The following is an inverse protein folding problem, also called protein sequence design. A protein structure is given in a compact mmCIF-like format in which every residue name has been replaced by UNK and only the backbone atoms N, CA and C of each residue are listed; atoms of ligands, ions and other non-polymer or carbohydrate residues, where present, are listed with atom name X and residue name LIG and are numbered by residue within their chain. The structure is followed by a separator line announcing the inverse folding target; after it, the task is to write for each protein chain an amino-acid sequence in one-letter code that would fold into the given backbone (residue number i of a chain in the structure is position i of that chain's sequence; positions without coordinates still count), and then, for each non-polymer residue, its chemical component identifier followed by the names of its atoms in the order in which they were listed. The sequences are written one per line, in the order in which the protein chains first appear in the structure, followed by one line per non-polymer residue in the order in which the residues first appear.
data_IF_111136002855
#
_entry.id   IF_111136002855
#
_cell.length_a   1.000
_cell.length_b   1.000
_cell.length_c   1.000
_cell.angle_alpha   90.00
_cell.angle_beta   90.00
_cell.angle_gamma   90.00
#
_symmetry.space_group_name_H-M   'P 1'
#
loop_
_entity.id
_entity.type
_entity.pdbx_description
1 polymer ?
#
# COMPACT_ATOMS: atom_id res chain seq x y z
N UNK A 1 -15.75 4.73 -11.25
CA UNK A 1 -14.49 3.99 -11.83
C UNK A 1 -14.33 2.84 -11.46
N UNK A 2 -14.09 1.92 -12.11
CA UNK A 2 -12.90 0.38 -11.55
C UNK A 2 -12.06 0.36 -12.14
N UNK A 3 -10.78 -0.08 -12.27
CA UNK A 3 -9.48 -0.24 -12.62
C UNK A 3 -9.07 -1.76 -13.03
N UNK A 4 -8.64 -1.94 -13.93
CA UNK A 4 -8.63 -3.10 -14.67
C UNK A 4 -7.83 -4.40 -13.68
N UNK A 5 -6.55 -4.03 -13.33
CA UNK A 5 -5.63 -4.11 -12.43
C UNK A 5 -5.98 -4.34 -10.94
N UNK A 6 -7.19 -3.52 -10.62
CA UNK A 6 -7.43 -3.59 -9.07
C UNK A 6 -8.85 -3.15 -9.20
N UNK A 7 -9.41 -4.84 -9.32
CA UNK A 7 -11.17 -4.84 -9.32
C UNK A 7 -11.69 -4.56 -8.15
N UNK A 8 -12.61 -4.33 -8.03
CA UNK A 8 -13.86 -4.56 -6.68
C UNK A 8 -13.43 -3.34 -6.02
N UNK A 9 -12.92 -2.34 -6.98
CA UNK A 9 -12.36 -1.13 -5.80
C UNK A 9 -13.18 0.26 -6.81
N UNK A 10 -13.57 1.29 -5.95
CA UNK A 10 -14.08 2.31 -6.52
C UNK A 10 -13.00 3.21 -6.42
N UNK A 11 -13.06 3.79 -7.65
CA UNK A 11 -12.50 4.81 -7.70
C UNK A 11 -12.88 5.97 -8.87
N UNK A 12 -12.56 7.40 -8.18
CA UNK A 12 -12.68 8.67 -8.92
C UNK A 12 -11.47 9.62 -9.30
N UNK A 13 -11.50 9.96 -10.45
CA UNK A 13 -11.39 11.33 -10.22
C UNK A 13 -11.28 12.62 -9.98
N UNK A 14 -10.37 13.63 -9.23
CA UNK A 14 -11.01 14.41 -7.97
C UNK A 14 -9.96 16.07 -8.76
N UNK A 15 -10.57 17.10 -8.91
CA UNK A 15 -9.20 18.21 -8.70
C UNK A 15 -9.64 18.74 -7.01
N UNK A 16 -9.00 18.78 -6.15
CA UNK A 16 -8.90 19.39 -5.40
C UNK A 16 -9.26 21.00 -5.27
N UNK A 17 -10.25 21.26 -4.52
CA UNK A 17 -10.43 23.06 -4.34
C UNK A 17 -9.08 23.79 -4.39
N UNK A 18 -8.16 23.89 -4.11
CA UNK A 18 -6.84 24.61 -3.84
C UNK A 18 -5.77 24.10 -4.64
N UNK A 19 -6.08 23.36 -5.61
CA UNK A 19 -4.78 22.85 -6.39
C UNK A 19 -4.79 22.24 -7.95
N UNK A 20 -4.52 22.86 -9.01
CA UNK A 20 -4.23 22.60 -10.13
C UNK A 20 -4.25 21.61 -10.68
N UNK A 21 -4.01 20.13 -9.72
CA UNK A 21 -3.79 18.81 -9.58
C UNK A 21 -4.60 18.12 -9.68
N UNK A 22 -5.12 17.32 -11.06
CA UNK A 22 -6.07 16.25 -10.75
C UNK A 22 -5.39 14.82 -9.85
N UNK A 23 -6.48 14.25 -8.62
CA UNK A 23 -5.69 13.00 -8.02
C UNK A 23 -6.73 11.67 -8.39
N UNK A 24 -6.29 10.80 -8.26
CA UNK A 24 -6.79 9.45 -8.16
C UNK A 24 -7.18 9.05 -6.87
N UNK A 25 -8.61 8.97 -6.41
CA UNK A 25 -9.02 8.79 -5.34
C UNK A 25 -9.44 7.51 -5.28
N UNK A 26 -9.33 6.75 -4.01
CA UNK A 26 -9.50 5.35 -3.78
C UNK A 26 -10.67 5.14 -2.32
N UNK A 27 -11.80 4.93 -2.55
CA UNK A 27 -13.00 4.72 -1.34
C UNK A 27 -12.64 3.62 -0.92
N UNK A 28 -12.80 3.28 1.18
CA UNK A 28 -12.71 2.49 1.63
C UNK A 28 -13.86 2.62 2.13
N UNK A 29 -14.42 1.62 2.73
CA UNK A 29 -15.89 1.45 3.79
C UNK A 29 -14.78 0.79 4.95
N UNK A 30 -15.13 1.29 6.46
CA UNK A 30 -14.45 0.68 7.49
C UNK A 30 -15.18 -0.55 7.73
N UNK A 31 -14.95 -0.95 8.96
CA UNK A 31 -15.73 -2.43 9.55
C UNK A 31 -16.59 -1.98 10.32
N UNK A 32 -16.99 -0.36 10.99
CA UNK A 32 -17.78 0.10 11.40
C UNK A 32 -18.73 1.00 10.20
N UNK A 33 -18.75 0.64 9.24
CA UNK A 33 -19.10 1.56 7.86
C UNK A 33 -18.87 2.89 7.25
N UNK A 34 -17.80 3.34 8.11
CA UNK A 34 -17.57 4.86 7.58
C UNK A 34 -16.68 4.66 6.49
N UNK A 35 -17.29 5.61 5.56
CA UNK A 35 -16.23 5.64 4.55
C UNK A 35 -14.89 6.85 4.76
N UNK A 36 -13.67 5.91 3.83
CA UNK A 36 -12.76 6.91 3.88
C UNK A 36 -12.07 6.84 2.65
N UNK A 37 -11.03 7.94 2.09
CA UNK A 37 -10.51 8.30 0.85
C UNK A 37 -9.03 8.17 1.05
N UNK A 38 -8.57 8.11 0.48
CA UNK A 38 -7.09 8.11 -0.66
C UNK A 38 -6.72 8.50 -1.89
N UNK A 39 -5.51 9.09 -1.65
CA UNK A 39 -5.16 9.86 -2.84
C UNK A 39 -4.12 9.13 -3.63
N UNK A 40 -4.06 9.33 -5.00
CA UNK A 40 -2.44 9.29 -5.78
C UNK A 40 -2.66 10.56 -6.49
N UNK A 41 -1.61 11.22 -7.03
CA UNK A 41 -1.78 12.60 -7.73
C UNK A 41 -1.35 12.16 -9.29
N UNK A 42 -2.19 12.78 -10.36
CA UNK A 42 -2.06 12.12 -11.59
C UNK A 42 -1.41 12.99 -12.57
N UNK A 43 -0.05 12.69 -12.56
CA UNK A 43 0.92 13.51 -12.91
C UNK A 43 0.97 13.57 -15.06
N UNK A 44 0.92 14.30 -15.34
CA UNK A 44 0.87 14.84 -17.05
C UNK A 44 2.24 14.27 -17.90
N UNK A 45 3.69 14.19 -16.99
CA UNK A 45 4.37 13.29 -17.17
C UNK A 45 4.72 12.57 -16.13
N UNK A 46 4.19 11.25 -16.50
CA UNK A 46 3.98 10.22 -16.02
C UNK A 46 5.77 9.55 -15.26
N UNK A 47 6.28 9.75 -13.66
CA UNK A 47 7.45 8.70 -14.27
C UNK A 47 7.74 7.06 -14.26
N UNK A 48 8.48 6.79 -14.50
CA UNK A 48 8.75 5.40 -15.14
C UNK A 48 9.35 4.63 -13.56
N UNK A 49 9.85 5.80 -12.38
CA UNK A 49 10.19 4.76 -11.39
C UNK A 49 8.70 4.69 -10.59
N UNK A 50 7.93 5.50 -10.43
CA UNK A 50 6.62 4.94 -9.29
C UNK A 50 5.74 4.23 -10.14
N UNK A 51 5.52 3.04 -9.19
CA UNK A 51 4.54 1.69 -9.69
C UNK A 51 3.62 1.85 -8.17
N UNK A 52 2.56 1.74 -8.66
CA UNK A 52 1.07 1.37 -7.38
C UNK A 52 0.64 -0.07 -7.66
N UNK A 53 0.69 -0.72 -6.44
CA UNK A 53 0.70 -2.05 -5.73
C UNK A 53 -0.76 -2.14 -5.33
N UNK A 54 -1.91 -2.73 -5.32
CA UNK A 54 -2.91 -3.02 -4.52
C UNK A 54 -2.62 -4.06 -3.16
N UNK A 55 -2.47 -3.88 -2.16
CA UNK A 55 -1.89 -4.92 -1.34
C UNK A 55 -3.44 -5.27 -0.77
N UNK A 56 -2.57 -6.64 0.04
CA UNK A 56 -3.56 -7.59 0.57
C UNK A 56 -2.72 -7.02 2.34
N UNK A 57 -4.03 -6.65 2.75
CA UNK A 57 -3.47 -6.23 4.68
C UNK A 57 -2.65 -7.78 5.27
N UNK A 58 -2.86 -8.55 5.10
CA UNK A 58 -2.22 -9.52 5.86
C UNK A 58 -0.94 -9.84 5.21
N UNK A 59 -0.94 -10.41 4.33
CA UNK A 59 0.41 -10.24 3.14
C UNK A 59 1.24 -9.14 3.57
N UNK A 60 0.94 -8.01 3.28
CA UNK A 60 1.51 -6.40 3.37
C UNK A 60 2.02 -6.89 5.07
N UNK A 61 1.05 -7.29 6.36
CA UNK A 61 1.62 -7.39 7.52
C UNK A 61 2.51 -8.47 7.91
N UNK A 62 2.66 -9.49 7.27
CA UNK A 62 4.05 -10.65 7.15
C UNK A 62 5.36 -9.50 6.40
N UNK A 63 4.68 -9.04 5.18
CA UNK A 63 6.31 -8.53 5.04
C UNK A 63 6.80 -7.90 5.64
N UNK A 64 6.24 -6.98 6.20
CA UNK A 64 6.13 -5.75 7.35
C UNK A 64 7.26 -6.28 8.55
N UNK A 65 6.45 -7.70 8.90
CA UNK A 65 6.96 -8.10 10.04
C UNK A 65 8.68 -9.36 9.56
N UNK A 66 8.72 -9.52 8.18
CA UNK A 66 9.70 -10.10 7.58
C UNK A 66 11.08 -9.00 7.98
N UNK A 67 11.09 -7.49 8.25
CA UNK A 67 12.62 -7.20 8.28
C UNK A 67 13.30 -7.34 8.99
N UNK A 68 14.39 -7.66 8.67
CA UNK A 68 15.54 -8.21 9.32
C UNK A 68 16.24 -6.67 10.02
N UNK A 69 15.90 -5.69 9.98
CA UNK A 69 15.95 -4.64 10.58
C UNK A 69 14.48 -3.72 10.94
N UNK A 70 13.94 -3.95 11.95
CA UNK A 70 12.56 -3.59 11.93
C UNK A 70 12.54 -1.96 12.29
N UNK A 71 11.26 -1.11 11.68
CA UNK A 71 10.95 -0.17 12.06
C UNK A 71 9.72 0.02 12.33
N UNK A 72 9.60 0.66 13.59
CA UNK A 72 8.69 0.48 14.37
C UNK A 72 7.99 -0.73 14.81
N UNK A 73 8.99 -1.98 15.71
CA UNK A 73 8.36 -3.25 15.52
C UNK A 73 7.42 -3.74 16.78
N UNK A 74 6.88 -2.84 17.49
CA UNK A 74 5.52 -2.83 18.13
C UNK A 74 4.35 -2.50 17.26
N UNK A 75 4.61 -1.50 16.33
CA UNK A 75 3.45 -1.57 15.43
C UNK A 75 3.49 -3.27 14.58
N UNK A 76 4.79 -2.93 13.99
CA UNK A 76 4.94 -4.57 12.75
C UNK A 76 4.63 -5.89 13.59
N UNK A 77 4.50 -5.97 14.37
CA UNK A 77 4.22 -7.32 15.51
C UNK A 77 2.93 -6.96 16.11
N UNK A 78 2.19 -5.21 16.09
CA UNK A 78 1.54 -5.19 16.65
C UNK A 78 -0.19 -5.54 16.19
N UNK A 79 -0.95 -5.26 17.30
CA UNK A 79 -2.32 -5.33 16.39
C UNK A 79 -3.24 -4.03 16.81
N UNK A 80 -4.45 -4.34 17.14
CA UNK A 80 -5.40 -3.18 16.79
C UNK A 80 -5.51 -2.48 17.78
N UNK A 81 -4.76 -2.99 18.90
CA UNK A 81 -5.30 -2.09 20.26
C UNK A 81 -3.72 -1.16 20.19
N UNK A 82 -3.04 -1.77 20.28
CA UNK A 82 -1.49 -1.25 19.49
C UNK A 82 -1.70 0.00 18.59
N UNK A 83 -1.91 -0.31 17.44
CA UNK A 83 -2.03 0.73 16.71
C UNK A 83 -2.75 1.68 17.00
N UNK A 84 -4.09 1.28 17.73
CA UNK A 84 -4.67 2.80 18.35
C UNK A 84 -4.35 3.47 19.38
N UNK A 85 -3.11 3.08 19.96
CA UNK A 85 -2.19 3.24 21.31
C UNK A 85 -1.57 4.30 20.65
N UNK A 86 -0.74 4.11 19.24
CA UNK A 86 0.23 4.74 18.57
C UNK A 86 0.04 6.23 19.14
N UNK A 87 1.33 6.98 19.27
CA UNK A 87 0.97 8.50 19.65
C UNK A 87 0.00 9.06 18.60
N UNK A 88 0.90 9.21 17.50
CA UNK A 88 0.50 9.35 15.87
C UNK A 88 -1.02 9.10 15.55
N UNK A 89 -1.60 7.98 15.57
CA UNK A 89 -2.93 7.56 15.60
C UNK A 89 -4.32 8.61 15.36
N UNK A 90 -3.84 9.34 16.36
CA UNK A 90 -4.89 10.41 16.28
C UNK A 90 -4.84 11.52 15.03
N UNK A 91 -3.58 11.55 14.53
CA UNK A 91 -3.83 12.45 13.54
C UNK A 91 -4.34 11.91 12.25
N UNK A 92 -3.62 10.67 12.09
CA UNK A 92 -3.96 10.07 11.13
C UNK A 92 -5.95 9.82 11.07
N UNK A 93 -6.55 9.53 12.24
CA UNK A 93 -8.21 9.50 12.10
C UNK A 93 -8.28 11.22 11.83
N UNK A 94 -7.71 12.21 12.49
CA UNK A 94 -8.10 13.23 12.09
C UNK A 94 -7.82 13.89 10.40
N UNK A 95 -6.62 13.34 9.72
CA UNK A 95 -6.54 13.15 8.48
C UNK A 95 -7.77 12.68 7.93
N UNK A 96 -8.22 11.47 8.05
CA UNK A 96 -9.01 10.43 7.31
C UNK A 96 -10.68 10.99 7.58
N UNK A 97 -11.00 11.95 9.29
CA UNK A 97 -11.99 13.12 8.97
C UNK A 97 -12.50 13.77 7.80
N UNK A 98 -11.44 14.30 7.13
CA UNK A 98 -11.79 14.91 5.94
C UNK A 98 -12.35 14.58 4.60
N UNK A 99 -12.90 13.01 4.89
CA UNK A 99 -12.88 12.83 3.66
C UNK A 99 -12.73 12.71 2.27
N UNK A 100 -13.60 13.09 1.62
CA UNK A 100 -13.57 13.25 0.12
C UNK A 100 -13.04 14.48 -0.16
N UNK A 101 -12.82 15.32 0.61
CA UNK A 101 -12.44 17.34 0.69
C UNK A 101 -11.52 17.35 0.60
N UNK A 102 -10.51 15.83 1.66
CA UNK A 102 -9.15 16.34 1.24
C UNK A 102 -8.72 14.61 1.65
N UNK A 103 -8.64 13.65 0.81
CA UNK A 103 -8.12 12.21 0.72
C UNK A 103 -6.90 12.16 1.15
N UNK A 104 -6.36 11.18 1.96
CA UNK A 104 -5.19 11.33 2.60
C UNK A 104 -3.89 10.53 1.41
N UNK A 105 -3.10 10.86 1.38
CA UNK A 105 -1.57 10.42 0.73
C UNK A 105 -1.53 9.09 0.68
N UNK A 106 -0.99 8.26 -0.28
CA UNK A 106 -1.13 6.61 -0.12
C UNK A 106 0.20 6.57 0.80
N UNK A 107 0.78 5.43 1.09
CA UNK A 107 2.03 5.25 1.88
C UNK A 107 3.04 4.98 0.70
N UNK A 108 4.31 5.34 1.00
CA UNK A 108 5.63 4.90 0.29
C UNK A 108 6.38 3.64 0.70
N UNK A 109 6.42 2.48 -0.01
CA UNK A 109 6.85 1.10 0.07
C UNK A 109 8.06 1.13 -0.07
N UNK A 110 9.41 0.69 0.57
CA UNK A 110 10.16 0.20 0.05
C UNK A 110 10.34 -1.39 -0.20
N UNK A 111 10.89 -2.19 -0.98
CA UNK A 111 10.65 -3.72 -0.82
C UNK A 111 12.38 -4.50 -0.94
N UNK A 112 12.72 -5.87 -0.53
CA UNK A 112 13.74 -6.70 -0.38
C UNK A 112 14.03 -7.39 -0.35
N UNK A 113 14.59 -8.57 -1.07
CA UNK A 113 14.67 -9.92 -0.44
C UNK A 113 16.18 -10.15 0.19
N UNK A 114 16.10 -10.93 0.98
CA UNK A 114 17.57 -11.20 1.05
C UNK A 114 17.14 -12.92 1.98
N UNK A 115 18.45 -13.61 2.02
CA UNK A 115 18.51 -14.96 2.71
C UNK A 115 19.09 -15.16 3.92
N UNK A 116 17.84 -15.48 4.92
CA UNK A 116 17.90 -15.90 5.68
C UNK A 116 18.50 -17.66 6.39
N UNK A 117 19.63 -17.53 7.43
CA UNK A 117 20.29 -18.95 7.39
C UNK A 117 19.93 -18.95 8.64
N UNK A 118 19.26 -20.63 8.43
CA UNK A 118 18.52 -21.05 9.76
C UNK A 118 19.62 -22.44 10.36
N UNK A 119 20.23 -22.31 11.64
CA UNK A 119 21.03 -23.14 12.15
C UNK A 119 19.87 -24.30 12.22
N UNK A 120 20.66 -25.61 11.42
CA UNK A 120 20.24 -26.63 11.81
C UNK A 120 20.97 -27.58 12.93
N UNK A 121 19.98 -28.10 13.68
CA UNK A 121 20.79 -29.10 14.89
C UNK A 121 20.15 -30.64 14.55
N UNK A 122 20.97 -31.39 15.36
CA UNK A 122 21.06 -32.89 15.35
C UNK A 122 21.15 -33.30 16.69
N UNK A 123 19.77 -33.94 17.62
CA UNK A 123 19.80 -34.74 18.66
C UNK A 123 21.10 -35.48 18.76
N UNK A 124 21.95 -35.21 20.17
CA UNK A 124 22.99 -36.00 20.62
C UNK A 124 22.81 -36.31 22.10
N UNK A 125 22.12 -37.04 22.45
CA UNK A 125 22.13 -37.65 24.16
C UNK A 125 21.15 -36.10 24.59
N UNK A 126 20.38 -36.70 25.47
CA UNK A 126 19.00 -35.84 26.05
C UNK A 126 19.29 -34.27 26.18
N UNK A 127 20.18 -33.52 25.88
CA UNK A 127 20.68 -32.29 26.50
C UNK A 127 22.00 -31.45 25.68
N UNK A 128 22.33 -32.35 24.35
CA UNK A 128 23.34 -31.43 23.88
C UNK A 128 22.75 -31.57 21.94
N UNK A 129 22.64 -30.72 21.90
CA UNK A 129 22.21 -30.56 20.11
C UNK A 129 23.51 -29.86 18.87
N UNK A 130 23.47 -30.23 18.20
CA UNK A 130 25.02 -30.36 17.97
C UNK A 130 24.42 -29.77 16.70
N UNK A 131 24.93 -28.30 16.70
CA UNK A 131 25.36 -27.76 15.16
C UNK A 131 25.92 -28.59 13.75
N UNK A 132 24.65 -29.01 12.92
CA UNK A 132 25.13 -29.68 11.53
C UNK A 132 25.20 -28.73 10.37
N UNK A 133 24.55 -27.99 10.32
CA UNK A 133 24.60 -26.93 9.34
C UNK A 133 23.87 -25.97 8.92
N UNK A 134 23.09 -25.18 8.14
CA UNK A 134 22.54 -24.38 8.14
C UNK A 134 21.40 -24.44 7.12
N UNK A 135 20.25 -24.49 6.73
CA UNK A 135 19.29 -24.24 5.97
C UNK A 135 19.53 -22.76 5.42
N UNK A 136 19.10 -22.24 3.97
CA UNK A 136 18.36 -21.15 3.28
C UNK A 136 17.43 -21.11 3.49
N UNK A 137 16.90 -19.80 3.60
CA UNK A 137 14.86 -19.30 3.38
C UNK A 137 14.98 -18.04 2.63
N UNK A 138 14.72 -18.13 1.71
CA UNK A 138 14.93 -16.69 0.63
C UNK A 138 13.03 -15.94 1.54
N UNK A 139 13.57 -14.72 2.17
CA UNK A 139 13.00 -13.88 2.82
C UNK A 139 12.36 -12.79 2.00
N UNK A 140 11.27 -12.31 1.76
CA UNK A 140 10.72 -11.09 1.35
C UNK A 140 10.27 -9.96 2.53
N UNK A 141 10.94 -8.75 2.35
CA UNK A 141 10.29 -7.89 3.49
C UNK A 141 10.24 -6.62 2.35
N UNK A 142 9.12 -5.75 3.49
CA UNK A 142 8.74 -4.30 3.02
C UNK A 142 9.09 -3.66 4.25
N UNK A 143 9.45 -2.25 3.65
CA UNK A 143 9.51 -1.23 5.09
C UNK A 143 8.68 0.21 4.43
N UNK A 144 8.79 0.73 5.38
CA UNK A 144 7.61 2.44 4.97
C UNK A 144 9.10 2.92 4.64
N UNK A 145 9.16 4.05 3.93
CA UNK A 145 9.73 5.30 3.26
C UNK A 145 8.57 6.45 4.25
N UNK A 146 7.34 6.29 4.11
CA UNK A 146 6.60 7.10 4.69
C UNK A 146 5.16 6.16 4.69
N UNK A 147 4.76 7.11 6.01
CA UNK A 147 2.75 6.55 6.09
C UNK A 147 2.52 5.29 7.12
N UNK A 148 3.93 5.02 7.70
CA UNK A 148 3.36 4.08 8.63
C UNK A 148 1.62 4.26 9.66
N UNK A 149 1.55 5.68 9.95
CA UNK A 149 0.46 5.93 10.72
C UNK A 149 -0.70 5.97 10.21
N UNK A 150 -0.77 6.56 8.54
CA UNK A 150 -2.08 5.52 7.45
C UNK A 150 -2.23 4.56 7.65
N UNK A 151 -1.67 3.84 7.76
CA UNK A 151 -1.48 2.52 7.27
C UNK A 151 -1.50 1.44 8.56
N UNK A 152 -1.32 1.70 9.99
CA UNK A 152 -2.13 1.42 10.90
C UNK A 152 -3.67 1.54 11.01
N UNK A 153 -3.86 2.91 10.84
CA UNK A 153 -5.06 3.00 10.80
C UNK A 153 -6.19 2.71 9.72
N UNK A 154 -5.75 2.10 8.49
CA UNK A 154 -6.53 1.48 7.32
C UNK A 154 -6.80 -0.24 8.69
N UNK A 155 -5.65 -0.78 8.79
CA UNK A 155 -5.94 -1.82 9.38
C UNK A 155 -6.67 -1.84 10.45
N UNK A 156 -6.65 -1.19 11.76
CA UNK A 156 -7.22 -1.02 13.05
C UNK A 156 -8.65 -0.65 12.29
N UNK A 157 -9.33 -0.50 11.20
CA UNK A 157 -10.54 0.25 10.56
C UNK A 157 -10.64 -0.93 10.16
N UNK A 158 -10.39 -2.10 9.92
CA UNK A 158 -10.63 -3.29 9.25
C UNK A 158 -10.60 -3.20 7.61
N UNK A 159 -9.58 -2.66 6.83
CA UNK A 159 -9.27 -2.66 5.66
C UNK A 159 -8.46 -3.47 5.25
N UNK A 160 -9.50 -4.70 4.45
CA UNK A 160 -8.50 -5.53 3.97
C UNK A 160 -7.53 -5.69 2.80
N UNK A 161 -7.63 -4.80 1.66
CA UNK A 161 -6.94 -3.95 0.59
C UNK A 161 -6.98 -2.54 0.63
N UNK A 162 -5.33 -2.45 -0.15
CA UNK A 162 -5.18 -1.14 0.14
C UNK A 162 -4.48 -0.60 -1.36
N UNK A 163 -3.98 0.61 -1.89
CA UNK A 163 -2.96 0.73 -2.57
C UNK A 163 -2.04 1.65 -1.77
N UNK A 164 -1.11 1.48 -1.89
CA UNK A 164 0.51 1.80 -1.63
C UNK A 164 1.28 1.71 -3.13
N UNK A 165 2.30 3.09 -2.98
CA UNK A 165 3.34 2.86 -3.88
C UNK A 165 4.45 2.83 -3.64
N UNK A 166 5.52 2.07 -4.92
CA UNK A 166 6.49 1.97 -4.52
C UNK A 166 7.77 2.78 -6.18
N UNK A 167 8.97 3.11 -5.63
CA UNK A 167 9.89 3.76 -6.36
C UNK A 167 10.42 2.02 -6.92
N UNK A 168 10.40 1.83 -7.99
CA UNK A 168 11.59 0.83 -8.95
C UNK A 168 10.71 -0.28 -9.47
N UNK A 169 10.87 -1.04 -10.59
CA UNK A 169 10.27 -1.73 -11.01
C UNK A 169 10.21 -3.57 -10.09
N UNK A 170 11.56 -3.53 -9.72
CA UNK A 170 12.05 -4.63 -8.67
C UNK A 170 10.77 -4.52 -7.42
N UNK A 171 10.53 -3.42 -7.14
CA UNK A 171 10.12 -3.49 -5.74
C UNK A 171 8.22 -4.09 -6.08
N UNK A 172 8.28 -2.96 -7.22
CA UNK A 172 6.60 -3.67 -7.68
C UNK A 172 6.58 -5.22 -7.33
N UNK A 173 7.10 -5.71 -8.74
CA UNK A 173 7.53 -7.56 -8.87
C UNK A 173 7.12 -7.94 -7.52
N UNK A 174 8.20 -7.71 -6.58
CA UNK A 174 8.31 -8.34 -5.32
C UNK A 174 6.94 -8.33 -4.47
N UNK A 175 6.44 -6.86 -4.27
CA UNK A 175 5.27 -6.39 -3.49
C UNK A 175 4.13 -6.89 -3.99
N UNK A 176 3.85 -7.21 -5.41
CA UNK A 176 3.08 -7.51 -5.90
C UNK A 176 3.21 -8.84 -5.68
N UNK A 177 3.84 -9.92 -6.16
CA UNK A 177 4.21 -11.34 -5.92
C UNK A 177 4.03 -11.66 -4.71
N UNK A 178 4.21 -11.10 -3.23
CA UNK A 178 4.03 -11.50 -1.81
C UNK A 178 3.02 -10.84 -1.22
N UNK A 179 2.33 -9.81 -1.46
CA UNK A 179 1.09 -9.14 -0.95
C UNK A 179 0.29 -8.96 -1.83
N UNK A 180 0.77 -8.30 -3.06
CA UNK A 180 -0.04 -7.88 -3.89
C UNK A 180 -1.74 -8.76 -4.29
N UNK A 181 -2.62 -7.84 -4.25
CA UNK A 181 -4.42 -8.56 -5.09
C UNK A 181 -4.36 -9.93 -6.28
N UNK A 182 -3.08 -9.50 -6.47
CA UNK A 182 -2.62 -10.58 -7.56
C UNK A 182 -1.61 -10.74 -7.65
N UNK A 183 -0.34 -11.76 -7.79
CA UNK A 183 0.93 -11.96 -7.62
C UNK A 183 1.57 -11.04 -8.85
N UNK A 184 1.23 -10.42 -10.01
CA UNK A 184 1.92 -9.76 -11.02
C UNK A 184 1.26 -8.76 -11.18
N UNK A 185 -0.08 -8.03 -10.42
CA UNK A 185 -0.85 -6.33 -10.50
C UNK A 185 -0.16 -5.22 -10.60
N UNK A 186 0.54 -4.87 -10.81
CA UNK A 186 0.88 -3.39 -10.42
C UNK A 186 0.54 -2.21 -11.44
N UNK A 187 0.59 -0.95 -11.30
CA UNK A 187 0.37 -0.01 -12.20
C UNK A 187 1.52 0.83 -12.62
N UNK A 188 2.26 0.82 -13.94
CA UNK A 188 2.86 1.70 -14.56
C UNK A 188 2.17 2.98 -14.44
N UNK A 189 2.67 4.23 -14.24
CA UNK A 189 1.85 5.49 -14.10
C UNK A 189 1.62 5.57 -15.34
N UNK A 190 2.09 5.42 -16.74
CA UNK A 190 1.70 5.92 -17.83
C UNK A 190 0.92 4.55 -18.24
N UNK A 191 0.66 3.31 -17.64
CA UNK A 191 -0.61 2.94 -18.21
C UNK A 191 -1.64 3.02 -17.33
N UNK A 192 -1.59 3.63 -15.79
CA UNK A 192 -2.60 3.85 -15.73
C UNK A 192 -3.11 5.03 -16.05
N UNK A 193 -2.42 5.94 -16.53
CA UNK A 193 -3.13 7.48 -17.68
C UNK A 193 -3.73 6.56 -18.86
N UNK A 194 -2.95 6.13 -19.44
CA UNK A 194 -4.03 5.43 -20.92
C UNK A 194 -4.89 5.00 -20.12
N UNK A 195 -5.58 3.96 -19.31
CA UNK A 195 -6.31 3.32 -18.64
C UNK A 195 -7.45 4.55 -18.47
N UNK A 196 -7.38 5.40 -17.69
CA UNK A 196 -7.94 6.54 -16.83
C UNK A 196 -8.31 7.39 -18.00
N UNK A 197 -7.24 7.98 -19.18
CA UNK A 197 -7.68 8.46 -20.18
C UNK A 197 -9.61 7.45 -21.05
N UNK A 198 -8.69 6.59 -21.34
CA UNK A 198 -9.82 5.73 -21.73
C UNK A 198 -11.44 5.52 -21.08
N UNK A 199 -11.42 5.04 -19.56
CA UNK A 199 -12.76 5.73 -18.84
C UNK A 199 -13.01 6.79 -19.07
N UNK A 200 -12.21 7.89 -19.13
CA UNK A 200 -12.98 9.27 -19.25
C UNK A 200 -14.01 9.59 -20.62
N UNK A 201 -13.40 8.65 -21.40
CA UNK A 201 -14.06 8.58 -22.72
C UNK A 201 -13.24 9.99 -23.93
N UNK A 202 -12.43 10.35 -23.56
CA UNK A 202 -11.71 11.34 -24.56
C UNK A 202 -11.74 12.76 -23.56
N UNK A 203 -12.24 12.96 -22.38
CA UNK A 203 -12.09 14.08 -21.71
C UNK A 203 -9.95 13.78 -21.28
N UNK A 204 -10.03 15.30 -21.15
CA UNK A 204 -8.48 15.73 -20.73
C UNK A 204 -8.60 15.36 -19.22
N UNK A 205 -7.84 14.46 -18.88
CA UNK A 205 -6.95 14.17 -17.85
C UNK A 205 -6.51 15.19 -16.87
N UNK A 206 -6.24 16.11 -17.54
CA UNK A 206 -5.28 17.13 -16.83
C UNK A 206 -6.05 18.60 -16.55
N UNK A 207 -7.40 18.92 -17.43
CA UNK A 207 -7.94 19.71 -16.42
C UNK A 207 -8.76 19.30 -16.12
N UNK A 208 -9.16 20.89 -15.82
CA UNK A 208 -10.24 21.05 -14.24
C UNK A 208 -11.42 20.31 -14.87
N UNK A 209 -12.23 19.63 -14.21
CA UNK A 209 -12.97 18.51 -13.88
C UNK A 209 -14.40 19.11 -14.49
N UNK A 210 -14.76 20.41 -14.83
CA UNK A 210 -15.60 21.18 -15.20
C UNK A 210 -16.81 20.11 -15.92
N UNK A 211 -16.03 18.71 -16.50
CA UNK A 211 -17.58 18.06 -17.26
C UNK A 211 -18.05 17.59 -16.32
N UNK A 212 -17.45 17.48 -14.76
CA UNK A 212 -18.28 16.71 -14.13
C UNK A 212 -19.70 16.89 -13.51
N UNK A 213 -19.78 19.21 -13.31
CA UNK A 213 -21.12 19.69 -13.15
C UNK A 213 -22.17 19.26 -14.28
N UNK A 214 -22.09 18.69 -15.69
CA UNK A 214 -22.92 19.03 -16.54
C UNK A 214 -23.74 17.07 -17.00
N UNK A 215 -23.46 16.25 -15.54
CA UNK A 215 -24.23 15.17 -15.24
C UNK A 215 -25.30 15.14 -14.23
#
# INVERSE_FOLDING_TARGET
MELLKFPNHRTFIEQLECTLQNYLIFEFQTKDNRMIYMRHPIFQSPSDEIKLVFVQAENFLIMWRNMQYPQEPHLSWGNEDEWRHDYKFHYAEKGFSFGRINPVPLAEISCKEYIKRIPIYEKRLLWFDKLVGYSEEYISECSFINGVTRTIYLLANGIKQFPVYVYGKSNAILLAKHAGITPSSFYDLTELNLELENLLKGKNLYEPLSWQEQN
#
